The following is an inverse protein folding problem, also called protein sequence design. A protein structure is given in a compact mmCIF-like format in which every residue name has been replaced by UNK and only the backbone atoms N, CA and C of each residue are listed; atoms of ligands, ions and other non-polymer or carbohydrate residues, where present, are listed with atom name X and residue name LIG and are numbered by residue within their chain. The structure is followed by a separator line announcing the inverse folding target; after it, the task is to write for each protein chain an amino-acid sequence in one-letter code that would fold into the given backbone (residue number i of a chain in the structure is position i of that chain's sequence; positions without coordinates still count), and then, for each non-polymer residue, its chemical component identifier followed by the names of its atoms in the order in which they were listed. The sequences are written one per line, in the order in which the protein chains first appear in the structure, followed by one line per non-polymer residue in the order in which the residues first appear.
data_IF_769897168938
#
_entry.id   IF_769897168938
#
_cell.length_a   1.000
_cell.length_b   1.000
_cell.length_c   1.000
_cell.angle_alpha   90.00
_cell.angle_beta   90.00
_cell.angle_gamma   90.00
#
_symmetry.space_group_name_H-M   'P 1'
#
loop_
_entity.id
_entity.type
_entity.pdbx_description
1 polymer ?
#
# COMPACT_ATOMS: atom_id res chain seq x y z
N UNK A 1 -20.00 -16.07 30.10
CA UNK A 1 -17.99 -16.15 30.29
C UNK A 1 -17.65 -14.26 30.41
N UNK A 2 -18.01 -14.26 31.98
CA UNK A 2 -17.56 -12.69 32.39
C UNK A 2 -16.24 -12.19 32.04
N UNK A 3 -15.01 -13.37 31.88
CA UNK A 3 -13.47 -13.14 31.42
C UNK A 3 -13.36 -12.92 30.30
N UNK A 4 -14.58 -13.37 28.92
CA UNK A 4 -14.26 -13.70 27.64
C UNK A 4 -14.68 -12.17 27.19
N UNK A 5 -16.02 -10.91 27.71
CA UNK A 5 -16.54 -10.06 27.03
C UNK A 5 -15.73 -9.01 26.90
N UNK A 6 -14.53 -8.56 27.99
CA UNK A 6 -13.64 -7.56 27.86
C UNK A 6 -12.63 -8.19 26.46
N UNK A 7 -11.97 -9.55 26.52
CA UNK A 7 -10.85 -9.53 25.29
C UNK A 7 -12.05 -9.73 23.77
N UNK A 8 -13.35 -10.18 23.66
CA UNK A 8 -13.48 -9.81 22.68
C UNK A 8 -14.00 -8.13 22.42
N UNK A 9 -13.62 -7.41 23.67
CA UNK A 9 -14.53 -6.13 23.27
C UNK A 9 -13.33 -5.09 23.18
N UNK A 10 -12.23 -5.44 23.69
CA UNK A 10 -10.65 -4.57 23.00
C UNK A 10 -10.52 -5.50 21.80
N UNK A 11 -10.60 -6.38 21.31
CA UNK A 11 -10.83 -6.90 20.09
C UNK A 11 -11.40 -5.94 18.84
N UNK A 12 -12.50 -6.07 18.97
CA UNK A 12 -13.63 -5.22 18.37
C UNK A 12 -12.82 -3.71 17.96
N UNK A 13 -12.76 -3.27 19.48
CA UNK A 13 -11.53 -1.63 19.71
C UNK A 13 -10.92 -1.45 18.76
N UNK A 14 -10.19 -2.47 18.66
CA UNK A 14 -8.92 -2.33 17.08
C UNK A 14 -9.02 -3.01 16.10
N UNK A 15 -9.99 -3.30 15.77
CA UNK A 15 -10.62 -3.74 14.57
C UNK A 15 -10.75 -2.60 13.55
N UNK A 16 -10.99 -1.16 13.58
CA UNK A 16 -11.64 -0.02 12.72
C UNK A 16 -9.73 0.13 12.70
N UNK A 17 -8.75 0.17 13.73
CA UNK A 17 -7.24 0.86 13.54
C UNK A 17 -6.38 0.20 12.36
N UNK A 18 -6.90 -1.20 12.15
CA UNK A 18 -5.99 -2.49 11.43
C UNK A 18 -6.98 -2.25 10.18
N UNK A 19 -7.94 -1.61 10.05
CA UNK A 19 -8.76 -1.97 9.06
C UNK A 19 -7.94 -0.19 8.22
N UNK A 20 -8.35 1.00 9.02
CA UNK A 20 -7.95 1.88 8.62
C UNK A 20 -6.33 1.99 7.89
N UNK A 21 -5.22 1.10 8.54
CA UNK A 21 -3.64 1.16 7.82
C UNK A 21 -3.84 0.30 7.03
N UNK A 22 -4.63 -0.73 6.80
CA UNK A 22 -4.59 -1.65 5.62
C UNK A 22 -5.31 -0.96 4.31
N UNK A 23 -5.87 -0.28 4.52
CA UNK A 23 -6.52 0.60 3.26
C UNK A 23 -5.48 1.86 3.08
N UNK A 24 -4.97 2.42 3.92
CA UNK A 24 -3.95 3.53 3.77
C UNK A 24 -2.87 2.77 2.86
N UNK A 25 -2.43 1.57 3.33
CA UNK A 25 -1.41 0.88 2.23
C UNK A 25 -1.54 0.30 1.04
N UNK A 26 -2.43 -0.16 1.14
CA UNK A 26 -3.45 -0.45 -0.63
C UNK A 26 -3.91 0.58 -1.18
N UNK A 27 -3.67 1.77 -0.81
CA UNK A 27 -4.12 3.33 -1.55
C UNK A 27 -2.72 3.72 -2.08
N UNK A 28 -1.43 3.79 -1.24
CA UNK A 28 -0.69 3.93 -1.60
C UNK A 28 0.51 3.39 -2.40
N UNK A 29 0.16 1.82 -2.81
CA UNK A 29 0.64 0.83 -3.36
C UNK A 29 -0.02 1.20 -4.68
N UNK A 30 -1.32 1.61 -4.74
CA UNK A 30 -2.32 1.73 -6.14
C UNK A 30 -1.69 3.44 -6.89
N UNK A 31 -1.38 4.23 -6.16
CA UNK A 31 -1.01 5.55 -6.35
C UNK A 31 0.99 5.40 -7.43
N UNK A 32 1.71 4.63 -6.50
CA UNK A 32 2.49 4.21 -6.94
C UNK A 32 2.65 3.18 -8.31
N UNK A 33 2.06 2.67 -8.28
CA UNK A 33 1.66 1.89 -9.77
C UNK A 33 1.16 2.34 -10.71
N UNK A 34 0.06 3.29 -10.78
CA UNK A 34 -0.17 4.34 -11.46
C UNK A 34 0.99 5.73 -12.10
N UNK A 35 1.71 5.75 -11.03
CA UNK A 35 2.79 6.47 -11.30
C UNK A 35 4.01 5.99 -11.91
N UNK A 36 4.59 4.39 -11.63
CA UNK A 36 5.35 3.94 -12.26
C UNK A 36 4.94 3.82 -14.21
N UNK A 37 3.26 3.41 -13.79
CA UNK A 37 3.02 3.56 -15.35
C UNK A 37 3.13 5.04 -16.12
N UNK A 38 2.77 5.76 -15.44
CA UNK A 38 2.78 7.25 -15.80
C UNK A 38 3.77 7.80 -16.41
N UNK A 39 4.98 7.66 -15.53
CA UNK A 39 6.52 8.56 -15.73
C UNK A 39 7.26 6.97 -16.91
N UNK A 40 6.89 6.12 -16.66
CA UNK A 40 7.15 4.77 -18.12
C UNK A 40 7.03 5.36 -19.46
N UNK A 41 5.39 5.35 -19.62
CA UNK A 41 4.83 6.11 -20.67
C UNK A 41 5.48 7.89 -21.36
N UNK A 42 5.27 8.61 -20.31
CA UNK A 42 5.81 9.95 -20.28
C UNK A 42 7.36 10.14 -21.00
N UNK A 43 8.19 9.10 -19.93
CA UNK A 43 9.68 9.19 -20.82
C UNK A 43 9.78 8.42 -21.88
N UNK A 44 9.37 7.39 -22.04
CA UNK A 44 9.47 6.61 -23.65
C UNK A 44 9.27 7.32 -24.50
N UNK A 45 7.73 8.49 -24.50
CA UNK A 45 7.46 9.29 -25.18
C UNK A 45 8.42 10.40 -25.36
N UNK A 46 8.58 10.98 -24.29
CA UNK A 46 9.81 11.95 -24.29
C UNK A 46 11.17 11.55 -24.98
N UNK A 47 11.16 9.94 -24.92
CA UNK A 47 12.81 10.04 -25.60
C UNK A 47 12.68 9.82 -26.92
N UNK A 48 11.34 9.49 -27.60
CA UNK A 48 11.04 9.58 -29.18
C UNK A 48 11.36 10.71 -29.83
N UNK A 49 12.18 10.89 -30.76
CA UNK A 49 11.95 11.81 -31.71
C UNK A 49 12.09 13.26 -31.35
N UNK A 50 13.24 13.72 -30.17
CA UNK A 50 12.87 14.78 -30.41
C UNK A 50 11.47 15.87 -29.61
N UNK A 51 10.73 15.15 -29.21
CA UNK A 51 9.99 15.75 -27.94
C UNK A 51 10.23 16.23 -27.01
N UNK A 52 9.29 17.45 -27.03
CA UNK A 52 9.26 18.32 -25.75
C UNK A 52 8.71 17.34 -24.52
N UNK A 53 8.92 17.72 -23.20
CA UNK A 53 8.26 16.96 -21.78
C UNK A 53 6.98 17.22 -22.00
N UNK A 54 6.38 18.71 -22.35
CA UNK A 54 5.19 19.72 -21.89
C UNK A 54 4.34 18.64 -23.00
N UNK A 55 4.53 18.15 -24.36
CA UNK A 55 4.45 17.57 -25.29
C UNK A 55 4.25 15.68 -25.32
N UNK A 56 5.27 15.03 -24.96
CA UNK A 56 5.01 13.58 -23.80
C UNK A 56 4.17 13.64 -23.23
N UNK A 57 4.08 14.52 -22.26
CA UNK A 57 2.76 14.12 -21.24
C UNK A 57 1.61 14.84 -21.20
N UNK A 58 1.26 15.43 -22.49
CA UNK A 58 0.39 16.12 -23.00
C UNK A 58 -0.60 14.96 -23.93
N UNK A 59 0.34 14.37 -24.91
CA UNK A 59 0.18 12.86 -25.38
C UNK A 59 -0.43 11.76 -24.77
N UNK A 60 0.23 11.90 -23.38
CA UNK A 60 0.15 10.57 -22.63
C UNK A 60 -1.02 10.71 -21.61
N UNK A 61 -1.20 11.82 -21.53
CA UNK A 61 -2.15 12.68 -20.33
C UNK A 61 -4.02 11.80 -20.31
N UNK A 62 -4.55 11.51 -21.76
CA UNK A 62 -6.31 10.23 -21.76
C UNK A 62 -5.45 9.03 -21.24
N UNK A 63 -4.62 8.63 -21.14
CA UNK A 63 -4.39 7.30 -21.11
C UNK A 63 -4.01 7.13 -18.79
N UNK A 64 -3.98 8.00 -18.10
CA UNK A 64 -3.62 8.05 -17.28
C UNK A 64 -4.64 8.26 -16.49
N UNK A 65 -4.86 7.70 -15.13
CA UNK A 65 -5.47 7.88 -13.42
C UNK A 65 -5.27 8.69 -13.00
N UNK A 66 -6.70 9.19 -12.21
CA UNK A 66 -6.61 9.62 -10.95
C UNK A 66 -5.94 9.08 -9.64
N UNK A 67 -4.95 9.93 -8.68
CA UNK A 67 -4.92 11.04 -8.58
C UNK A 67 -3.62 11.51 -9.76
N UNK A 68 -3.20 10.42 -10.51
CA UNK A 68 -1.51 10.53 -11.17
C UNK A 68 -2.00 11.84 -12.33
N UNK A 69 -3.28 11.70 -12.80
CA UNK A 69 -3.66 12.41 -14.10
C UNK A 69 -3.71 13.79 -13.72
N UNK A 70 -4.30 14.18 -12.82
CA UNK A 70 -4.38 15.34 -12.03
C UNK A 70 -3.40 16.31 -12.09
N UNK A 71 -2.61 15.82 -11.34
CA UNK A 71 -0.91 16.70 -11.17
C UNK A 71 -0.48 16.62 -12.71
N UNK A 72 -0.30 15.51 -13.35
CA UNK A 72 -0.18 16.31 -14.75
C UNK A 72 -0.95 17.08 -15.16
N UNK A 73 -2.09 17.27 -15.75
CA UNK A 73 -3.13 18.18 -16.15
C UNK A 73 -2.91 19.47 -15.53
N UNK A 74 -2.61 20.05 -14.02
CA UNK A 74 -1.71 20.97 -12.98
C UNK A 74 -0.91 21.61 -13.88
N UNK A 75 -0.06 20.74 -14.07
CA UNK A 75 1.42 21.14 -14.82
C UNK A 75 1.37 21.72 -16.04
N UNK A 76 0.64 21.37 -17.13
CA UNK A 76 0.06 21.21 -18.24
C UNK A 76 -0.52 22.53 -18.70
N UNK A 77 -1.41 23.02 -17.39
CA UNK A 77 -1.85 23.93 -17.51
C UNK A 77 -1.10 25.37 -17.01
N UNK A 78 -0.17 25.09 -15.75
CA UNK A 78 0.80 25.99 -15.51
C UNK A 78 1.59 26.39 -16.73
N UNK A 79 2.16 24.78 -16.89
CA UNK A 79 3.16 25.72 -18.14
C UNK A 79 3.02 25.87 -19.60
N UNK A 80 1.53 26.24 -19.63
CA UNK A 80 0.85 26.74 -21.18
C UNK A 80 0.12 28.13 -20.70
N UNK A 81 -0.20 28.71 -19.84
CA UNK A 81 -1.07 29.73 -19.73
C UNK A 81 -0.44 30.42 -18.49
N UNK A 82 0.34 29.97 -17.75
CA UNK A 82 1.21 30.95 -16.65
C UNK A 82 2.42 31.50 -16.74
N UNK A 83 3.16 30.50 -16.87
CA UNK A 83 4.89 30.24 -16.69
C UNK A 83 5.52 29.72 -17.94
N UNK A 84 6.17 30.62 -18.69
CA UNK A 84 6.99 30.39 -20.03
C UNK A 84 8.21 29.44 -19.47
N UNK A 85 8.38 29.75 -18.24
CA UNK A 85 9.70 28.74 -17.78
C UNK A 85 8.86 27.94 -17.49
N UNK A 86 9.44 26.34 -18.15
CA UNK A 86 9.73 24.91 -17.88
C UNK A 86 9.95 24.45 -17.08
N UNK A 87 11.14 24.55 -16.60
CA UNK A 87 11.84 24.38 -15.37
C UNK A 87 11.14 24.80 -13.92
N UNK A 88 10.56 26.09 -13.97
CA UNK A 88 9.88 26.60 -12.77
C UNK A 88 8.96 25.52 -12.34
N UNK A 89 7.68 25.63 -13.80
CA UNK A 89 6.54 24.84 -13.96
C UNK A 89 6.94 22.81 -13.92
N UNK A 90 7.93 22.50 -13.98
CA UNK A 90 8.33 21.48 -13.31
C UNK A 90 8.77 21.20 -11.66
N UNK A 91 9.83 22.01 -11.43
CA UNK A 91 9.81 22.15 -9.86
C UNK A 91 8.51 22.58 -8.87
N UNK A 92 7.61 22.96 -9.54
CA UNK A 92 6.05 23.17 -9.18
C UNK A 92 5.35 21.39 -9.20
N UNK A 93 5.76 20.57 -10.46
CA UNK A 93 5.17 19.69 -10.27
C UNK A 93 5.03 18.47 -8.98
N UNK A 94 6.88 18.79 -8.65
CA UNK A 94 7.11 18.35 -7.34
C UNK A 94 6.19 18.33 -6.11
N UNK A 95 5.29 19.19 -5.82
CA UNK A 95 4.73 19.37 -5.15
C UNK A 95 3.18 19.02 -4.72
N UNK A 96 2.83 18.25 -5.96
CA UNK A 96 1.74 17.23 -6.48
C UNK A 96 1.83 15.39 -5.89
N UNK A 97 3.08 15.40 -5.57
CA UNK A 97 3.18 13.81 -5.28
C UNK A 97 4.08 13.81 -4.22
N UNK A 98 4.10 13.47 -2.95
CA UNK A 98 4.79 12.75 -2.23
C UNK A 98 5.44 11.69 -2.22
N UNK A 99 6.65 11.44 -3.24
CA UNK A 99 7.48 10.73 -3.87
C UNK A 99 8.57 10.46 -4.48
N UNK A 100 10.00 9.98 -3.19
CA UNK A 100 11.08 10.36 -3.63
C UNK A 100 11.87 10.30 -5.07
N UNK A 101 11.30 8.83 -5.80
CA UNK A 101 11.72 8.76 -6.94
C UNK A 101 10.64 9.59 -8.21
N UNK A 102 9.80 10.11 -7.80
CA UNK A 102 9.16 11.16 -8.68
C UNK A 102 9.59 12.81 -8.39
N UNK A 103 10.28 12.85 -7.42
CA UNK A 103 11.09 13.98 -7.24
C UNK A 103 12.49 13.63 -8.12
N UNK A 104 13.20 12.73 -8.14
CA UNK A 104 14.34 12.13 -8.49
C UNK A 104 13.73 12.80 -10.16
N UNK A 105 12.64 11.94 -11.02
CA UNK A 105 12.54 12.01 -12.32
C UNK A 105 12.59 13.07 -12.47
N UNK A 106 11.41 14.01 -11.63
CA UNK A 106 11.37 16.19 -12.28
C UNK A 106 12.91 16.55 -12.27
N UNK A 107 13.30 16.05 -11.21
CA UNK A 107 14.74 16.88 -11.36
C UNK A 107 16.01 16.60 -12.36
N UNK A 108 15.75 15.45 -12.88
CA UNK A 108 16.14 15.09 -14.18
C UNK A 108 15.82 15.47 -15.32
N UNK A 109 14.69 15.36 -15.70
CA UNK A 109 13.76 16.21 -16.62
C UNK A 109 14.07 17.39 -17.05
N UNK A 110 14.05 18.65 -15.48
CA UNK A 110 14.62 19.59 -15.90
C UNK A 110 16.39 19.82 -15.97
N UNK A 111 17.11 18.85 -15.64
CA UNK A 111 18.44 18.73 -16.03
C UNK A 111 18.40 18.87 -17.55
N UNK A 112 17.70 17.53 -17.85
CA UNK A 112 17.70 17.50 -19.64
C UNK A 112 17.43 18.51 -20.25
N UNK A 113 16.49 19.80 -19.44
CA UNK A 113 16.19 21.02 -20.26
C UNK A 113 18.19 21.41 -20.68
N UNK A 114 18.89 21.44 -19.74
CA UNK A 114 20.05 22.21 -20.22
C UNK A 114 21.22 21.01 -20.82
N UNK A 115 20.84 20.01 -20.45
CA UNK A 115 22.00 19.06 -21.11
C UNK A 115 20.61 17.85 -21.68
N UNK A 116 20.67 17.61 -23.39
CA UNK A 116 19.69 16.41 -23.78
C UNK A 116 20.43 15.24 -23.72
N UNK A 117 21.98 15.22 -23.29
CA UNK A 117 22.44 13.79 -23.31
C UNK A 117 22.18 12.92 -22.12
N UNK A 118 21.01 13.79 -20.83
CA UNK A 118 21.08 13.11 -19.64
C UNK A 118 19.31 12.31 -19.96
N UNK A 119 18.84 12.40 -20.88
CA UNK A 119 17.79 11.99 -21.19
C UNK A 119 17.73 10.52 -20.82
N UNK A 120 18.81 9.75 -21.15
CA UNK A 120 19.08 8.34 -21.47
C UNK A 120 19.22 7.88 -20.25
N UNK A 121 18.97 8.75 -18.72
CA UNK A 121 19.09 8.21 -17.66
C UNK A 121 17.57 8.35 -16.37
N UNK A 122 16.82 8.91 -17.64
CA UNK A 122 15.29 8.79 -16.71
C UNK A 122 14.56 7.19 -16.97
N UNK A 123 15.19 5.91 -18.04
CA UNK A 123 14.47 4.83 -17.98
C UNK A 123 14.97 4.39 -16.35
N UNK A 124 16.24 4.27 -16.04
CA UNK A 124 16.74 3.67 -15.20
C UNK A 124 16.33 4.40 -13.60
N UNK A 125 15.79 5.67 -13.52
CA UNK A 125 15.28 6.34 -12.34
C UNK A 125 13.64 5.58 -12.67
N UNK A 126 13.12 5.77 -13.71
CA UNK A 126 11.61 4.94 -13.63
C UNK A 126 11.40 3.42 -13.23
N UNK A 127 12.57 2.84 -13.46
CA UNK A 127 12.81 1.05 -12.98
C UNK A 127 13.17 1.01 -11.53
N UNK A 128 13.31 2.11 -10.91
CA UNK A 128 13.39 1.69 -9.09
C UNK A 128 11.83 1.84 -8.66
N UNK A 129 11.11 1.90 -9.41
CA UNK A 129 9.50 2.44 -8.83
C UNK A 129 9.17 0.79 -9.27
N UNK A 130 9.62 0.15 -10.55
CA UNK A 130 9.33 -1.42 -10.57
C UNK A 130 9.78 -1.88 -9.61
N UNK A 131 11.17 -1.95 -9.61
CA UNK A 131 11.79 -2.51 -8.23
C UNK A 131 11.85 -2.78 -6.98
N UNK A 132 11.04 -1.54 -6.41
CA UNK A 132 10.15 -1.23 -5.21
C UNK A 132 9.04 -2.01 -5.19
N UNK A 133 8.53 -1.94 -6.37
CA UNK A 133 7.27 -3.01 -6.84
C UNK A 133 7.43 -4.35 -6.14
N UNK A 134 7.86 -4.83 -7.17
CA UNK A 134 8.41 -6.22 -6.79
C UNK A 134 8.99 -6.26 -5.75
N UNK A 135 9.44 -5.59 -5.06
CA UNK A 135 10.38 -5.81 -3.76
C UNK A 135 9.08 -5.98 -2.61
N UNK A 136 8.03 -4.80 -2.77
CA UNK A 136 7.04 -5.27 -2.41
C UNK A 136 5.89 -6.11 -2.33
N UNK A 137 6.08 -6.75 -3.46
CA UNK A 137 5.10 -7.62 -3.69
C UNK A 137 5.78 -8.77 -3.09
N UNK A 138 7.03 -8.90 -2.81
CA UNK A 138 7.50 -10.56 -2.62
C UNK A 138 7.31 -10.68 -0.57
N UNK A 139 7.54 -8.81 -0.06
CA UNK A 139 7.15 -8.90 0.85
C UNK A 139 5.44 -9.10 1.85
N UNK A 140 4.53 -8.58 0.73
CA UNK A 140 3.31 -9.12 0.80
C UNK A 140 3.36 -10.69 0.83
N UNK A 141 3.84 -11.34 0.07
CA UNK A 141 3.77 -12.92 -0.14
C UNK A 141 4.26 -13.68 1.17
N UNK A 142 5.24 -12.90 1.60
CA UNK A 142 6.38 -13.52 2.56
C UNK A 142 5.33 -13.25 3.70
N UNK A 143 4.62 -12.56 3.82
CA UNK A 143 3.70 -11.97 5.43
C UNK A 143 2.26 -12.70 4.91
N UNK A 144 1.94 -12.72 4.05
CA UNK A 144 0.66 -13.01 3.53
C UNK A 144 0.30 -15.07 3.90
N UNK A 145 1.39 -16.00 3.92
CA UNK A 145 1.62 -17.13 4.22
C UNK A 145 0.94 -17.06 5.66
N UNK A 146 1.77 -16.94 6.75
CA UNK A 146 2.06 -17.16 8.04
C UNK A 146 0.68 -16.20 8.75
N UNK A 147 -0.14 -15.24 7.94
CA UNK A 147 -1.55 -14.49 7.98
C UNK A 147 -2.44 -15.48 8.40
N UNK A 148 -2.41 -16.13 7.05
CA UNK A 148 -3.40 -17.26 6.62
C UNK A 148 -3.13 -18.78 7.39
N UNK A 149 -1.94 -18.67 7.86
CA UNK A 149 -2.03 -19.88 8.66
C UNK A 149 -2.43 -19.53 9.89
N UNK A 150 -2.20 -18.74 10.68
CA UNK A 150 -2.64 -17.93 11.99
C UNK A 150 -4.16 -17.84 12.04
N UNK A 151 -4.94 -17.41 10.84
CA UNK A 151 -6.17 -16.91 10.95
C UNK A 151 -7.01 -18.61 10.71
N UNK A 152 -6.29 -19.27 9.86
CA UNK A 152 -6.78 -20.77 10.35
C UNK A 152 -6.69 -21.68 11.32
N UNK A 153 -6.13 -21.07 11.84
CA UNK A 153 -5.42 -21.95 13.16
C UNK A 153 -6.56 -21.54 14.16
N UNK A 154 -6.55 -20.13 14.41
CA UNK A 154 -8.18 -19.14 14.95
C UNK A 154 -9.33 -19.51 14.46
N UNK A 155 -9.60 -19.73 13.11
CA UNK A 155 -10.78 -20.41 12.44
C UNK A 155 -11.44 -22.04 13.68
N UNK A 156 -10.02 -22.80 13.59
CA UNK A 156 -10.31 -24.02 14.10
C UNK A 156 -10.23 -24.12 15.00
N UNK A 157 -9.32 -23.11 16.54
CA UNK A 157 -10.02 -23.21 17.26
C UNK A 157 -11.23 -22.43 18.08
N UNK A 158 -11.95 -21.57 17.61
CA UNK A 158 -13.21 -21.22 17.93
C UNK A 158 -14.19 -22.71 17.46
N UNK A 159 -13.89 -23.32 16.16
CA UNK A 159 -15.01 -24.49 15.69
C UNK A 159 -15.01 -25.20 16.27
N UNK A 160 -13.62 -25.55 17.12
CA UNK A 160 -13.62 -26.64 18.04
C UNK A 160 -14.65 -26.70 19.36
N UNK A 161 -14.41 -25.36 19.71
CA UNK A 161 -15.66 -25.49 20.82
C UNK A 161 -17.07 -25.72 20.30
N UNK A 162 -17.66 -25.25 19.43
CA UNK A 162 -18.76 -26.00 19.07
C UNK A 162 -19.47 -27.52 18.84
N UNK A 163 -18.08 -27.80 18.32
CA UNK A 163 -17.51 -29.25 17.77
C UNK A 163 -17.76 -30.25 19.10
N UNK A 164 -16.98 -29.76 19.86
CA UNK A 164 -16.62 -30.48 21.26
C UNK A 164 -18.26 -30.73 21.99
N UNK A 165 -19.24 -29.64 21.81
CA UNK A 165 -20.69 -30.05 22.46
C UNK A 165 -21.60 -31.00 21.21
N UNK A 166 -21.28 -31.52 20.45
CA UNK A 166 -21.68 -32.31 19.39
C UNK A 166 -21.34 -33.70 19.60
N UNK A 167 -19.57 -33.63 19.76
CA UNK A 167 -19.15 -34.68 20.27
C UNK A 167 -18.93 -35.43 21.68
N UNK A 168 -18.71 -34.71 22.56
CA UNK A 168 -18.63 -35.04 23.99
C UNK A 168 -19.10 -33.46 25.13
N UNK A 169 -20.69 -33.73 25.28
CA UNK A 169 -21.41 -32.64 26.33
C UNK A 169 -20.33 -32.34 27.28
N UNK A 170 -19.58 -33.66 27.95
CA UNK A 170 -19.55 -33.05 29.27
C UNK A 170 -18.12 -32.32 29.61
N UNK A 171 -17.01 -32.68 28.11
CA UNK A 171 -15.93 -32.00 28.16
C UNK A 171 -16.30 -30.60 27.86
N UNK A 172 -17.71 -30.24 27.12
CA UNK A 172 -17.95 -28.76 26.50
C UNK A 172 -17.95 -28.48 28.05
N UNK A 173 -18.99 -28.75 28.83
CA UNK A 173 -19.58 -28.56 30.40
C UNK A 173 -18.61 -28.15 30.85
N UNK A 174 -17.36 -28.46 31.08
CA UNK A 174 -16.36 -29.04 31.85
C UNK A 174 -15.44 -27.60 31.27
N UNK A 175 -15.20 -27.51 30.16
CA UNK A 175 -14.60 -26.61 29.44
C UNK A 175 -15.03 -25.06 29.68
N UNK A 176 -16.34 -25.36 30.00
CA UNK A 176 -17.28 -23.50 29.88
C UNK A 176 -17.48 -23.52 30.95
N UNK A 177 -17.68 -24.28 32.09
CA UNK A 177 -18.53 -23.73 33.28
C UNK A 177 -17.41 -23.89 34.49
N UNK A 178 -16.41 -25.02 34.42
CA UNK A 178 -15.51 -25.18 35.47
C UNK A 178 -14.25 -23.92 35.71
N UNK A 179 -14.15 -23.70 36.98
CA UNK A 179 -12.98 -22.50 36.68
C UNK A 179 -11.71 -22.72 36.08
N UNK A 180 -11.04 -23.65 35.79
CA UNK A 180 -9.90 -24.19 35.06
C UNK A 180 -10.24 -24.53 33.66
N UNK A 181 -11.55 -24.84 33.26
CA UNK A 181 -11.79 -24.33 31.74
C UNK A 181 -11.48 -23.11 31.64
N UNK A 182 -12.19 -22.11 32.15
CA UNK A 182 -12.89 -20.43 32.02
C UNK A 182 -11.17 -19.99 31.86
N UNK A 183 -10.45 -20.26 32.79
CA UNK A 183 -9.06 -19.96 32.97
C UNK A 183 -7.93 -20.66 31.52
N UNK A 184 -8.02 -21.23 31.49
CA UNK A 184 -7.29 -21.84 30.19
C UNK A 184 -8.24 -21.41 28.68
N UNK A 185 -9.39 -21.16 28.38
CA UNK A 185 -10.15 -20.28 27.20
C UNK A 185 -9.44 -18.56 27.10
N UNK A 186 -9.52 -18.25 28.68
CA UNK A 186 -9.38 -16.93 28.84
C UNK A 186 -7.70 -16.59 28.60
N UNK A 187 -7.12 -17.72 29.00
CA UNK A 187 -5.35 -17.47 28.63
C UNK A 187 -5.12 -17.62 26.94
N UNK A 188 -5.57 -18.63 26.42
CA UNK A 188 -5.84 -18.92 24.83
C UNK A 188 -6.09 -17.68 24.14
N UNK A 189 -7.22 -17.28 24.63
CA UNK A 189 -7.29 -16.00 23.71
C UNK A 189 -6.59 -14.14 24.20
N UNK A 190 -6.17 -14.67 25.87
CA UNK A 190 -5.23 -13.80 26.33
C UNK A 190 -3.61 -13.57 25.00
N UNK A 191 -3.24 -15.11 24.92
CA UNK A 191 -2.40 -15.26 23.80
C UNK A 191 -2.63 -14.76 22.19
N UNK A 192 -3.91 -15.74 21.95
CA UNK A 192 -4.13 -14.78 20.22
C UNK A 192 -4.58 -13.36 20.38
N UNK A 193 -4.91 -12.93 21.45
CA UNK A 193 -5.05 -11.22 21.58
C UNK A 193 -3.68 -10.64 21.32
N UNK A 194 -2.15 -11.11 22.23
CA UNK A 194 -1.13 -10.65 22.01
C UNK A 194 -0.23 -10.79 20.85
N UNK A 195 -0.57 -11.99 20.03
CA UNK A 195 0.17 -12.61 19.13
C UNK A 195 -0.57 -11.22 17.80
N UNK A 196 -2.30 -11.32 17.82
CA UNK A 196 -2.50 -10.00 16.68
C UNK A 196 -1.88 -8.79 17.00
N UNK A 197 -1.64 -8.32 18.67
CA UNK A 197 -1.28 -7.25 18.40
C UNK A 197 0.13 -6.47 18.74
N UNK A 198 1.08 -7.67 18.79
CA UNK A 198 2.42 -7.35 18.44
C UNK A 198 2.75 -7.14 16.98
N UNK A 199 3.22 -6.17 16.90
CA UNK A 199 3.84 -5.58 15.53
C UNK A 199 5.08 -6.31 15.15
N UNK A 200 4.76 -7.28 13.67
CA UNK A 200 6.24 -7.24 12.74
C UNK A 200 6.35 -6.07 11.81
#
# INVERSE_FOLDING_TARGET
NVLLVPVLAIGFALMPFYYVKFTASRHKKQINTELETALSMITTSYLRNKNTIIRAIEENLPYLNPPVSEVFRNFLMEAKLINSNTAEALEGLKKGMDNAVFHEWVDAVVACQEDYNLKNTLPSIVSKLSDMRVVSSELDLLIYEPVKEYITMVFLLFGSIPLLYFLNKDWYETLMFTGFGKALLAISGGVLFVSVAAPH
#
